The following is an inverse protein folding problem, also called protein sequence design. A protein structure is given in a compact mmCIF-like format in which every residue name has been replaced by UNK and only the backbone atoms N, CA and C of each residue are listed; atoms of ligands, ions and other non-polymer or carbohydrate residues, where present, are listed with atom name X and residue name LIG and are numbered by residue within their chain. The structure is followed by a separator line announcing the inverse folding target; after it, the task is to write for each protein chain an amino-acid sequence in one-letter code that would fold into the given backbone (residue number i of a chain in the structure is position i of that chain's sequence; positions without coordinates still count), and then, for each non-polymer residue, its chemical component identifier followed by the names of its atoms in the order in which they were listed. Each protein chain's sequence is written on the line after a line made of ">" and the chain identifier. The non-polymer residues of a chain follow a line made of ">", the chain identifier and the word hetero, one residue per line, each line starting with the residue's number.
data_IF_541928213877
#
_entry.id   IF_541928213877
#
_cell.length_a   1.000
_cell.length_b   1.000
_cell.length_c   1.000
_cell.angle_alpha   90.00
_cell.angle_beta   90.00
_cell.angle_gamma   90.00
#
_symmetry.space_group_name_H-M   'P 1'
#
loop_
_entity.id
_entity.type
_entity.pdbx_description
1 polymer ?
#
# COMPACT_ATOMS: atom_id res chain seq x y z
N UNK A 1 -3.13 -16.41 -15.76
CA UNK A 1 -4.70 -16.00 -15.17
C UNK A 1 -4.74 -14.88 -13.92
N UNK A 2 -4.22 -16.05 -12.81
CA UNK A 2 -4.03 -15.22 -11.75
C UNK A 2 -3.71 -13.62 -11.10
N UNK A 3 -2.56 -13.16 -11.88
CA UNK A 3 -2.10 -12.01 -11.82
C UNK A 3 -3.29 -10.95 -13.17
N UNK A 4 -3.93 -11.03 -13.91
CA UNK A 4 -4.83 -10.15 -14.66
C UNK A 4 -5.92 -10.22 -13.66
N UNK A 5 -6.39 -11.28 -13.09
CA UNK A 5 -7.87 -11.41 -12.02
C UNK A 5 -7.36 -10.29 -11.15
N UNK A 6 -6.40 -10.53 -10.72
CA UNK A 6 -5.83 -9.65 -9.10
C UNK A 6 -5.54 -8.08 -9.19
N UNK A 7 -5.68 -7.80 -10.56
CA UNK A 7 -5.50 -6.20 -11.23
C UNK A 7 -6.35 -5.66 -11.45
N UNK A 8 -7.36 -6.28 -12.25
CA UNK A 8 -8.86 -6.23 -12.71
C UNK A 8 -9.60 -5.96 -10.95
N UNK A 9 -9.88 -6.89 -9.88
CA UNK A 9 -9.99 -6.78 -8.85
C UNK A 9 -10.08 -5.19 -8.39
N UNK A 10 -8.72 -5.13 -8.11
CA UNK A 10 -7.89 -3.92 -7.39
C UNK A 10 -8.73 -2.53 -8.30
N UNK A 11 -8.32 -2.66 -9.47
CA UNK A 11 -9.26 -1.49 -10.12
C UNK A 11 -10.94 -1.64 -9.65
N UNK A 12 -11.30 -2.65 -9.47
CA UNK A 12 -12.87 -2.69 -9.79
C UNK A 12 -13.26 -1.98 -8.29
N UNK A 13 -12.46 -2.30 -7.51
CA UNK A 13 -12.25 -1.97 -5.76
C UNK A 13 -12.00 -0.66 -5.72
N UNK A 14 -11.53 0.11 -6.29
CA UNK A 14 -11.06 1.78 -6.36
C UNK A 14 -12.22 2.34 -6.79
N UNK A 15 -12.50 2.11 -7.90
CA UNK A 15 -13.85 2.47 -8.92
C UNK A 15 -15.33 1.94 -7.71
N UNK A 16 -15.73 0.97 -7.14
CA UNK A 16 -16.78 1.08 -6.14
C UNK A 16 -16.41 1.64 -4.92
N UNK A 17 -15.22 2.29 -4.32
CA UNK A 17 -14.93 2.79 -3.32
C UNK A 17 -15.30 4.22 -3.58
N UNK A 18 -15.04 4.71 -4.86
CA UNK A 18 -15.35 5.66 -5.39
C UNK A 18 -16.81 6.50 -5.28
N UNK A 19 -17.51 5.35 -6.05
CA UNK A 19 -18.99 5.57 -6.10
C UNK A 19 -19.22 5.41 -4.94
N UNK A 20 -19.46 4.47 -3.75
CA UNK A 20 -19.99 4.41 -2.84
C UNK A 20 -19.88 5.45 -1.68
N UNK A 21 -19.03 6.24 -1.70
CA UNK A 21 -18.59 7.45 -0.81
C UNK A 21 -18.93 8.64 -1.37
N UNK A 22 -19.41 8.76 -2.93
CA UNK A 22 -20.42 9.95 -3.58
C UNK A 22 -21.66 9.51 -3.26
N UNK A 23 -22.27 8.27 -3.34
CA UNK A 23 -23.54 7.72 -2.87
C UNK A 23 -23.94 7.97 -1.42
N UNK A 24 -22.83 8.31 -0.44
CA UNK A 24 -23.43 8.40 0.81
C UNK A 24 -23.05 7.00 1.98
N UNK A 25 -22.64 5.96 1.32
CA UNK A 25 -22.61 4.59 2.01
C UNK A 25 -21.56 5.33 2.87
N UNK A 26 -21.61 4.49 4.26
CA UNK A 26 -21.37 4.48 5.50
C UNK A 26 -20.00 5.09 5.88
N UNK A 27 -19.11 5.95 6.11
CA UNK A 27 -18.11 6.12 6.45
C UNK A 27 -17.31 4.89 7.07
N UNK A 28 -16.77 4.06 6.62
CA UNK A 28 -15.47 2.77 7.11
C UNK A 28 -14.51 3.19 7.71
N UNK A 29 -14.31 3.63 8.92
CA UNK A 29 -12.98 4.35 9.73
C UNK A 29 -12.15 3.73 8.97
N UNK A 30 -10.74 4.78 9.20
CA UNK A 30 -9.51 4.74 8.13
C UNK A 30 -9.07 3.19 9.08
N UNK A 31 -8.97 3.20 10.73
CA UNK A 31 -8.53 2.10 11.39
C UNK A 31 -9.19 0.66 11.37
N UNK A 32 -10.12 0.78 10.54
CA UNK A 32 -11.08 -0.58 10.30
C UNK A 32 -10.71 -1.62 8.96
N UNK A 33 -10.07 -0.36 8.21
CA UNK A 33 -9.63 -1.04 6.67
C UNK A 33 -7.92 -0.70 6.31
N UNK A 34 -7.28 0.28 7.22
CA UNK A 34 -5.74 0.08 7.30
C UNK A 34 -5.09 -1.08 6.99
N UNK A 35 -4.03 -1.77 6.40
CA UNK A 35 -3.53 -2.56 6.96
C UNK A 35 -2.20 -2.15 8.15
N UNK A 36 -2.67 -3.03 9.38
CA UNK A 36 -2.04 -2.63 10.70
C UNK A 36 -0.29 -3.52 10.17
N UNK A 37 0.15 -4.31 9.57
CA UNK A 37 1.04 -5.14 9.21
C UNK A 37 1.57 -4.57 7.78
N UNK A 38 2.59 -3.72 7.65
CA UNK A 38 3.05 -3.00 6.46
C UNK A 38 4.71 -3.46 6.59
N UNK A 39 5.20 -3.79 5.70
CA UNK A 39 6.57 -4.21 4.84
C UNK A 39 7.35 -2.82 5.53
N UNK A 40 8.29 -2.39 6.48
CA UNK A 40 8.84 -1.34 6.48
C UNK A 40 10.44 -1.72 6.17
N UNK A 41 11.11 -0.59 5.87
CA UNK A 41 12.48 -0.45 5.64
C UNK A 41 13.20 0.96 6.69
N UNK A 42 14.51 0.60 6.05
CA UNK A 42 15.72 1.24 7.00
C UNK A 42 15.72 2.49 6.34
N UNK A 43 16.32 3.76 6.95
CA UNK A 43 16.78 4.49 6.06
C UNK A 43 18.31 4.28 5.59
N UNK A 44 18.81 3.90 6.46
CA UNK A 44 20.36 2.90 6.34
C UNK A 44 20.37 1.82 5.26
N UNK A 45 19.47 1.23 4.50
CA UNK A 45 19.27 0.40 3.97
C UNK A 45 19.34 0.72 2.09
N UNK A 46 20.00 -0.09 1.68
CA UNK A 46 20.59 -0.32 0.23
C UNK A 46 19.10 0.30 -0.71
N UNK A 47 19.19 1.43 -1.53
CA UNK A 47 18.44 1.54 -2.91
C UNK A 47 18.25 0.13 -3.47
N UNK A 48 19.04 -0.03 -4.02
CA UNK A 48 19.11 -1.54 -4.75
C UNK A 48 18.12 -2.69 -4.17
N UNK A 49 18.12 -2.96 -2.86
CA UNK A 49 17.66 -3.94 -2.05
C UNK A 49 16.30 -3.23 -2.03
N UNK A 50 16.11 -1.88 -1.39
CA UNK A 50 14.76 -1.86 -1.48
C UNK A 50 14.06 -1.58 -2.47
N UNK A 51 14.63 -1.43 -4.05
CA UNK A 51 13.91 -1.76 -5.19
C UNK A 51 13.67 -3.25 -5.43
N UNK A 52 14.14 -3.91 -4.81
CA UNK A 52 13.90 -5.66 -5.03
C UNK A 52 12.50 -6.19 -4.51
N UNK A 53 12.65 -5.06 -3.20
CA UNK A 53 11.30 -5.40 -2.47
C UNK A 53 9.66 -4.91 -3.46
N UNK A 54 10.12 -3.64 -4.19
CA UNK A 54 9.23 -3.50 -5.36
C UNK A 54 8.35 -4.73 -5.98
N UNK A 55 9.98 -5.03 -6.73
CA UNK A 55 10.07 -6.10 -7.81
C UNK A 55 9.31 -7.16 -7.52
N UNK A 56 9.56 -7.71 -6.75
CA UNK A 56 9.25 -9.21 -6.09
C UNK A 56 7.52 -8.77 -5.13
N UNK A 57 7.70 -7.71 -4.56
CA UNK A 57 6.41 -8.05 -3.94
C UNK A 57 5.17 -7.21 -5.23
N UNK A 58 4.10 -7.17 -4.08
CA UNK A 58 2.62 -6.02 -4.25
C UNK A 58 2.59 -4.64 -3.66
N UNK A 59 3.58 -4.33 -3.06
CA UNK A 59 3.51 -2.83 -2.24
C UNK A 59 3.65 -1.67 -3.33
N UNK A 60 3.10 -0.87 -3.23
CA UNK A 60 3.29 0.57 -3.80
C UNK A 60 4.52 1.45 -3.15
N UNK A 61 4.23 1.36 -2.10
CA UNK A 61 4.97 2.44 -0.75
C UNK A 61 5.44 1.47 0.27
N UNK A 62 6.61 2.08 0.71
CA UNK A 62 7.30 1.33 1.86
C UNK A 62 7.17 2.24 3.05
N UNK A 63 6.84 2.51 4.11
CA UNK A 63 7.39 3.44 5.18
C UNK A 63 8.64 3.17 5.43
N UNK A 64 9.60 4.53 5.45
CA UNK A 64 10.95 4.28 6.09
C UNK A 64 10.71 4.50 7.75
N UNK A 65 11.68 4.04 7.94
CA UNK A 65 11.61 3.76 10.01
C UNK A 65 13.25 4.19 10.24
N UNK A 66 13.32 4.92 10.81
CA UNK A 66 14.25 4.75 11.80
C UNK A 66 14.13 5.09 13.28
N UNK A 67 14.72 4.54 14.49
CA UNK A 67 14.43 4.56 15.49
C UNK A 67 13.53 4.24 15.87
N UNK A 68 12.66 3.70 15.23
CA UNK A 68 11.24 3.64 15.77
C UNK A 68 10.29 4.57 15.19
N UNK A 69 10.66 5.38 14.50
CA UNK A 69 10.51 6.70 13.88
C UNK A 69 9.99 6.66 12.33
N UNK A 70 8.74 6.83 12.10
CA UNK A 70 8.68 6.82 10.47
C UNK A 70 9.45 8.22 10.10
N UNK A 71 10.07 8.27 9.18
CA UNK A 71 11.04 9.32 8.94
C UNK A 71 10.41 9.88 7.27
N UNK A 72 9.62 8.80 6.92
CA UNK A 72 9.56 8.75 5.07
C UNK A 72 8.78 8.00 4.24
N UNK A 73 8.54 7.62 3.44
CA UNK A 73 7.88 7.36 2.40
C UNK A 73 9.09 6.69 0.86
N UNK A 74 8.81 5.26 0.82
CA UNK A 74 9.60 5.62 -0.41
C UNK A 74 8.32 4.61 -1.18
N UNK A 75 8.63 5.08 -2.83
CA UNK A 75 7.71 4.47 -4.01
C UNK A 75 8.11 4.50 -4.89
N UNK A 76 7.23 3.31 -5.36
CA UNK A 76 7.75 2.30 -6.56
C UNK A 76 7.98 3.65 -7.83
#
# INVERSE_FOLDING_TARGET
>A
MRKALARLTGVAIRKLSAVARRLGAPAIPVSAAMLTALPVVSSQQALQDVAQLFVGGRNQELAVVDDGLTVGVVTR
#
